data_IF_123488404884
#
_entry.id   IF_123488404884
#
_cell.length_a   1.000
_cell.length_b   1.000
_cell.length_c   1.000
_cell.angle_alpha   90.00
_cell.angle_beta   90.00
_cell.angle_gamma   90.00
#
_symmetry.space_group_name_H-M   'P 1'
#
loop_
_entity.id
_entity.type
_entity.pdbx_description
1 polymer ?
#
# COMPACT_ATOMS: atom_id res chain seq x y z
N UNK A 1 -11.02 -9.00 6.25
CA UNK A 1 -9.68 -9.47 5.91
C UNK A 1 -9.32 -7.20 5.86
N UNK A 2 -10.06 -6.35 5.88
CA UNK A 2 -9.42 -5.30 5.75
C UNK A 2 -9.25 -4.60 7.25
N UNK A 3 -9.95 -4.91 8.48
CA UNK A 3 -9.05 -4.82 9.48
C UNK A 3 -7.84 -5.60 10.08
N UNK A 4 -7.45 -6.32 9.42
CA UNK A 4 -6.48 -6.75 9.79
C UNK A 4 -5.58 -6.03 8.89
N UNK A 5 -5.55 -5.51 8.33
CA UNK A 5 -4.07 -4.40 7.27
C UNK A 5 -3.55 -3.87 8.47
N UNK A 6 -2.13 -3.47 8.70
CA UNK A 6 -1.60 -2.83 9.28
C UNK A 6 -1.89 -1.34 9.13
N UNK A 7 -2.50 -0.82 8.37
CA UNK A 7 -2.71 0.67 8.14
C UNK A 7 -3.54 0.35 9.01
N UNK A 8 -5.37 -0.14 8.70
CA UNK A 8 -6.11 -0.45 9.33
C UNK A 8 -6.35 -0.18 11.20
N UNK A 9 -5.50 -1.32 11.28
CA UNK A 9 -4.80 -1.20 13.10
C UNK A 9 -4.64 0.11 13.74
N UNK A 10 -3.47 0.64 12.46
CA UNK A 10 -2.96 2.22 13.02
C UNK A 10 -3.82 3.08 12.98
N UNK A 11 -4.63 3.03 11.54
CA UNK A 11 -5.59 4.26 11.72
C UNK A 11 -6.58 4.45 12.96
N UNK A 12 -7.11 3.18 13.31
CA UNK A 12 -7.98 2.34 14.33
C UNK A 12 -7.48 2.72 15.66
N UNK A 13 -6.86 2.76 16.25
CA UNK A 13 -6.21 2.23 17.58
C UNK A 13 -5.14 3.64 17.76
N UNK A 14 -4.54 4.06 17.01
CA UNK A 14 -3.25 4.90 17.31
C UNK A 14 -3.83 6.66 16.73
N UNK A 15 -3.97 6.41 15.74
CA UNK A 15 -4.27 7.96 14.37
C UNK A 15 -5.36 8.60 14.90
N UNK A 16 -6.78 7.94 14.84
CA UNK A 16 -7.90 8.57 15.45
C UNK A 16 -7.75 8.01 17.27
N UNK A 17 -7.42 7.60 17.88
CA UNK A 17 -7.58 8.22 19.39
C UNK A 17 -6.78 8.86 19.74
N UNK A 18 -5.80 8.90 19.05
CA UNK A 18 -4.25 9.24 19.48
C UNK A 18 -4.09 10.82 19.09
N UNK A 19 -4.46 11.20 18.11
CA UNK A 19 -4.35 12.01 16.83
C UNK A 19 -5.29 12.96 16.39
N UNK A 20 -6.50 11.93 16.63
CA UNK A 20 -7.54 12.39 15.91
C UNK A 20 -7.93 12.78 14.66
N UNK A 21 -6.64 11.64 13.98
CA UNK A 21 -6.63 11.40 12.21
C UNK A 21 -7.27 10.93 12.21
N UNK A 22 -8.96 11.16 11.36
CA UNK A 22 -9.82 9.98 11.08
C UNK A 22 -9.81 10.25 9.53
N UNK A 23 -8.78 11.05 8.60
CA UNK A 23 -9.12 10.54 6.91
C UNK A 23 -7.61 10.83 6.73
N UNK A 24 -6.86 9.68 6.46
CA UNK A 24 -5.51 10.21 5.88
C UNK A 24 -5.29 10.32 4.77
N UNK A 25 -6.62 10.46 3.46
CA UNK A 25 -6.39 11.27 2.56
C UNK A 25 -6.17 12.43 2.57
N UNK A 26 -7.02 13.26 3.41
CA UNK A 26 -7.34 14.90 3.60
C UNK A 26 -6.33 15.73 4.76
N UNK A 27 -6.00 14.71 5.83
CA UNK A 27 -5.40 15.06 6.73
C UNK A 27 -4.15 16.03 6.58
N UNK A 28 -3.68 17.62 6.91
CA UNK A 28 -2.61 18.24 6.08
C UNK A 28 -1.33 17.64 7.04
N UNK A 29 -1.45 17.04 7.75
CA UNK A 29 -0.63 16.26 8.93
C UNK A 29 0.06 15.41 8.56
N UNK A 30 -0.77 14.08 7.92
CA UNK A 30 -0.15 12.84 7.20
C UNK A 30 0.64 13.22 5.71
N UNK A 31 1.88 12.66 6.03
CA UNK A 31 2.78 12.43 4.61
C UNK A 31 2.66 11.62 4.44
N UNK A 32 3.33 10.92 3.18
CA UNK A 32 3.87 9.34 2.61
C UNK A 32 4.70 9.78 2.10
N UNK A 33 5.97 8.38 2.64
CA UNK A 33 7.62 8.27 1.93
C UNK A 33 7.54 7.07 0.93
N UNK A 34 7.60 7.46 0.01
CA UNK A 34 7.28 6.17 -1.26
C UNK A 34 8.53 5.17 -0.98
N UNK A 35 7.92 3.88 -1.33
CA UNK A 35 8.94 2.38 -0.50
C UNK A 35 10.37 3.22 -1.07
N UNK A 36 11.07 3.01 -2.40
CA UNK A 36 12.07 3.39 -2.43
C UNK A 36 13.01 3.62 -2.26
N UNK A 37 12.47 5.32 -1.40
CA UNK A 37 13.23 5.74 -0.20
C UNK A 37 13.78 4.85 0.89
N UNK A 38 13.17 4.20 1.46
CA UNK A 38 13.12 3.16 2.00
C UNK A 38 13.24 3.67 3.60
N UNK A 39 14.04 3.26 5.29
CA UNK A 39 13.11 3.67 6.40
C UNK A 39 13.85 4.96 6.59
N UNK A 40 14.98 5.03 5.83
CA UNK A 40 16.32 6.46 6.16
C UNK A 40 15.34 7.58 6.01
N UNK A 41 15.20 7.95 5.02
CA UNK A 41 13.79 8.67 4.46
C UNK A 41 12.90 9.08 5.67
N UNK A 42 12.38 8.41 5.92
CA UNK A 42 11.58 7.91 7.04
C UNK A 42 12.44 9.44 8.50
N UNK A 43 13.27 8.43 8.87
CA UNK A 43 13.88 8.96 9.98
C UNK A 43 14.66 10.23 9.64
N UNK A 44 14.50 10.61 8.70
CA UNK A 44 15.70 11.59 8.50
C UNK A 44 14.55 13.26 8.52
N UNK A 45 13.04 12.77 7.95
CA UNK A 45 12.15 13.41 8.03
C UNK A 45 12.17 14.07 9.62
N UNK A 46 11.66 13.07 10.61
CA UNK A 46 11.61 13.28 11.65
C UNK A 46 12.85 14.01 12.39
N UNK A 47 14.16 13.50 12.10
CA UNK A 47 15.69 14.21 12.72
C UNK A 47 15.24 15.65 12.70
N UNK A 48 15.07 15.61 11.17
CA UNK A 48 15.02 17.23 10.63
C UNK A 48 14.26 18.06 11.62
N UNK A 49 13.01 17.44 12.31
CA UNK A 49 11.84 18.29 12.69
C UNK A 49 10.44 18.59 11.81
N UNK A 50 10.82 17.85 10.24
CA UNK A 50 9.72 17.94 9.52
C UNK A 50 8.24 17.28 10.27
N UNK A 51 8.56 16.13 10.66
CA UNK A 51 7.38 15.54 11.50
C UNK A 51 7.76 15.40 12.44
N UNK A 52 6.90 15.06 13.35
CA UNK A 52 6.61 14.59 14.54
C UNK A 52 7.17 13.16 15.07
N UNK A 53 6.53 11.74 13.70
CA UNK A 53 6.81 10.72 13.86
C UNK A 53 6.86 10.17 12.79
N UNK A 54 7.09 9.46 13.01
CA UNK A 54 6.88 7.82 11.57
C UNK A 54 6.60 6.70 11.90
N UNK A 55 5.76 6.31 11.26
CA UNK A 55 5.22 4.47 10.93
C UNK A 55 5.49 3.67 9.74
N UNK A 56 6.62 2.51 10.15
CA UNK A 56 6.50 1.76 8.79
C UNK A 56 5.91 0.48 9.33
N UNK A 57 5.66 0.36 8.18
CA UNK A 57 4.61 -1.52 8.44
C UNK A 57 4.73 -2.20 7.14
N UNK A 58 4.88 -3.49 7.41
CA UNK A 58 4.80 -4.35 6.40
C UNK A 58 4.29 -4.01 5.08
N UNK A 59 4.66 -4.51 3.79
CA UNK A 59 3.68 -4.70 2.64
C UNK A 59 2.04 -5.84 2.65
N UNK A 60 1.34 -5.16 2.51
CA UNK A 60 0.03 -6.48 2.20
C UNK A 60 1.01 -6.65 1.40
N UNK A 61 0.12 -8.73 1.38
CA UNK A 61 0.92 -9.81 1.03
C UNK A 61 -0.36 -9.52 -0.21
N UNK A 62 -0.04 -10.37 -1.63
CA UNK A 62 -0.59 -10.86 -2.39
C UNK A 62 -1.70 -11.61 -2.01
N UNK A 63 -1.91 -12.47 -1.65
CA UNK A 63 -3.31 -13.03 -1.10
C UNK A 63 -3.92 -12.12 0.02
N UNK A 64 -3.65 -11.06 0.99
CA UNK A 64 -4.73 -10.02 1.64
C UNK A 64 -5.46 -9.40 0.51
N UNK A 65 -4.30 -9.11 -0.46
CA UNK A 65 -4.68 -8.10 -1.62
C UNK A 65 -5.78 -8.54 -2.91
N UNK A 66 -5.78 -10.07 -2.99
CA UNK A 66 -6.70 -10.97 -3.81
C UNK A 66 -7.97 -10.76 -2.43
N UNK A 67 -8.28 -11.15 -1.79
CA UNK A 67 -9.26 -11.45 -0.41
C UNK A 67 -9.89 -10.30 -0.44
N UNK A 68 -9.00 -9.09 -0.45
CA UNK A 68 -9.87 -7.92 -0.39
C UNK A 68 -10.61 -7.36 -1.24
N UNK A 69 -10.07 -7.59 -2.71
CA UNK A 69 -10.54 -7.33 -4.04
C UNK A 69 -11.68 -8.23 -4.01
N UNK A 70 -11.94 -9.59 -3.74
CA UNK A 70 -13.30 -10.83 -4.22
C UNK A 70 -13.88 -10.16 -3.19
N UNK A 71 -13.78 -9.38 -1.75
CA UNK A 71 -14.75 -9.22 -0.77
C UNK A 71 -15.50 -8.10 -1.37
N UNK A 72 -15.41 -7.57 -2.20
CA UNK A 72 -15.73 -5.95 -2.61
C UNK A 72 -15.42 -4.49 -2.46
N UNK A 73 -14.79 -4.62 -1.00
CA UNK A 73 -14.02 -3.69 -0.09
C UNK A 73 -13.05 -3.00 -1.28
N UNK A 74 -13.02 -1.75 -0.26
CA UNK A 74 -11.71 -0.77 -1.41
C UNK A 74 -11.08 -0.74 -0.48
N UNK A 75 -9.59 -0.94 -1.09
CA UNK A 75 -8.18 -0.72 -0.41
C UNK A 75 -7.91 0.57 0.83
N UNK A 76 -7.01 0.99 1.77
CA UNK A 76 -6.88 1.74 2.36
C UNK A 76 -6.09 2.74 1.54
N UNK A 77 -5.95 4.02 1.42
CA UNK A 77 -5.15 4.93 0.28
C UNK A 77 -3.71 4.76 0.74
N UNK A 78 -2.91 4.71 -0.62
CA UNK A 78 -1.86 4.76 -0.46
C UNK A 78 -0.93 3.47 0.53
N UNK A 79 -1.51 2.34 0.08
CA UNK A 79 -0.77 1.12 1.34
C UNK A 79 -0.18 -0.01 0.14
N UNK A 80 -0.19 0.28 -0.96
CA UNK A 80 0.34 -0.50 -1.85
C UNK A 80 1.16 0.51 -3.24
N UNK A 81 2.50 0.08 -2.56
CA UNK A 81 3.06 0.69 -3.78
C UNK A 81 3.96 -0.62 -5.05
N UNK A 82 2.89 -0.51 -5.76
CA UNK A 82 3.73 -1.19 -7.08
C UNK A 82 4.65 -0.92 -8.23
N UNK A 83 5.64 -1.48 -8.26
CA UNK A 83 6.97 -1.31 -8.77
C UNK A 83 7.35 -2.77 -9.91
N UNK A 84 7.16 -2.88 -11.45
CA UNK A 84 6.82 -1.05 -11.77
C UNK A 84 5.66 -0.42 -11.86
N UNK A 85 5.35 0.62 -11.98
CA UNK A 85 4.46 1.48 -12.12
C UNK A 85 3.83 0.97 -13.70
N UNK A 86 2.34 0.17 -13.37
CA UNK A 86 1.37 0.07 -14.55
C UNK A 86 1.67 1.71 -15.83
N UNK A 87 2.85 1.15 -16.48
CA UNK A 87 2.42 2.12 -17.69
C UNK A 87 1.33 2.63 -18.01
N UNK A 88 1.09 3.79 -18.45
CA UNK A 88 0.09 4.49 -18.56
C UNK A 88 -0.14 4.04 -20.46
N UNK A 89 -1.85 3.20 -20.73
CA UNK A 89 -1.23 2.71 -22.06
C UNK A 89 -1.82 1.39 -22.15
N UNK A 90 -1.66 0.88 -21.07
CA UNK A 90 -1.80 -1.16 -21.40
C UNK A 90 -2.74 -1.15 -21.77
N UNK A 91 -3.81 -1.71 -23.27
CA UNK A 91 -4.58 -2.22 -23.75
C UNK A 91 -5.04 -3.94 -23.77
N UNK A 92 -5.85 -4.41 -22.74
CA UNK A 92 -5.87 -5.79 -23.07
C UNK A 92 -6.52 -6.23 -23.97
N UNK A 93 -6.42 -6.71 -25.40
CA UNK A 93 -7.50 -7.11 -26.32
C UNK A 93 -7.71 -8.77 -25.62
N UNK A 94 -8.66 -9.25 -25.24
CA UNK A 94 -8.96 -10.44 -25.97
C UNK A 94 -9.36 -11.00 -27.01
N UNK A 95 -8.47 -11.96 -27.46
CA UNK A 95 -8.89 -12.45 -28.72
C UNK A 95 -9.32 -14.13 -27.85
N UNK A 96 -10.86 -14.09 -28.77
CA UNK A 96 -11.39 -15.26 -28.52
C UNK A 96 -10.93 -16.51 -29.16
N UNK A 97 -10.17 -16.72 -28.73
CA UNK A 97 -9.89 -18.04 -29.32
C UNK A 97 -9.99 -19.55 -28.16
N UNK A 98 -10.65 -20.65 -28.63
CA UNK A 98 -10.97 -22.28 -27.89
C UNK A 98 -10.06 -22.37 -27.18
N UNK A 99 -10.30 -22.72 -25.75
CA UNK A 99 -9.65 -23.15 -24.69
C UNK A 99 -8.65 -24.43 -25.26
N UNK A 100 -7.83 -24.72 -24.07
CA UNK A 100 -6.60 -23.91 -23.45
C UNK A 100 -5.38 -24.76 -23.35
N UNK A 101 -4.20 -24.20 -22.65
CA UNK A 101 -3.09 -24.44 -22.02
C UNK A 101 -1.89 -23.54 -22.10
N UNK A 102 -1.76 -23.50 -20.10
CA UNK A 102 -0.11 -22.78 -20.24
C UNK A 102 -0.76 -22.19 -18.38
N UNK A 103 0.43 -22.86 -17.74
CA UNK A 103 0.39 -22.89 -16.85
C UNK A 103 1.54 -21.51 -16.17
N UNK A 104 0.44 -20.29 -15.49
CA UNK A 104 1.14 -19.18 -15.47
C UNK A 104 2.59 -19.07 -14.43
N UNK A 105 3.55 -18.35 -15.39
CA UNK A 105 5.04 -19.01 -14.98
C UNK A 105 4.99 -17.68 -13.80
N UNK A 106 5.09 -18.97 -12.71
CA UNK A 106 5.06 -17.74 -11.42
C UNK A 106 6.62 -17.30 -10.92
N UNK A 107 6.88 -16.35 -12.05
CA UNK A 107 7.59 -15.65 -11.45
C UNK A 107 7.72 -14.37 -10.58
N UNK A 108 8.84 -14.71 -9.47
CA UNK A 108 8.56 -13.97 -7.92
C UNK A 108 8.57 -12.51 -8.36
N UNK A 109 7.28 -11.76 -8.33
CA UNK A 109 6.85 -10.29 -7.75
C UNK A 109 7.79 -10.04 -6.39
N UNK A 110 8.67 -9.85 -7.01
CA UNK A 110 9.63 -8.79 -5.29
C UNK A 110 8.76 -7.95 -5.00
N UNK A 111 7.90 -8.33 -4.21
CA UNK A 111 7.30 -6.93 -3.45
C UNK A 111 8.51 -6.36 -1.99
N UNK A 112 9.06 -5.52 -3.04
CA UNK A 112 9.41 -4.42 -2.16
C UNK A 112 8.43 -3.18 -1.97
N UNK A 113 7.36 -3.23 -0.73
CA UNK A 113 6.04 -2.48 -0.77
C UNK A 113 5.83 -1.95 0.17
N UNK A 114 7.21 -0.85 1.45
CA UNK A 114 6.68 0.02 1.99
C UNK A 114 5.79 0.55 2.12
N UNK A 115 4.45 0.67 2.91
CA UNK A 115 3.82 2.25 3.05
C UNK A 115 4.22 2.66 4.18
N UNK A 116 4.71 3.78 4.32
CA UNK A 116 5.42 4.52 5.57
C UNK A 116 4.32 6.10 5.55
N UNK A 117 3.90 6.29 6.22
CA UNK A 117 3.36 7.15 6.99
C UNK A 117 4.20 7.76 8.15
N UNK A 118 4.42 9.39 7.94
CA UNK A 118 4.80 10.70 8.24
C UNK A 118 3.93 10.90 8.83
#
# INVERSE_FOLDING_TARGET
>A
PLESLDVTVLSKYVLAPLFNITDLRRDSRIDFVGGIRGLEALQERVDKGEMAIAFAMFPVSMEQLMHIADSGNIMPPKVTWFEPKLRSGLVIHQFLNEEPHGQADNRSIENKHESKIV
#
